data_IF_656024756857
#
_entry.id   IF_656024756857
#
_cell.length_a   1.000
_cell.length_b   1.000
_cell.length_c   1.000
_cell.angle_alpha   90.00
_cell.angle_beta   90.00
_cell.angle_gamma   90.00
#
_symmetry.space_group_name_H-M   'P 1'
#
loop_
_entity.id
_entity.type
_entity.pdbx_description
1 polymer ?
#
# COMPACT_ATOMS: atom_id res chain seq x y z
N UNK A 1 17.47 -28.50 -12.82
CA UNK A 1 16.63 -27.23 -12.15
C UNK A 1 15.66 -27.62 -13.34
N UNK A 2 14.30 -27.68 -12.33
CA UNK A 2 13.32 -27.61 -13.13
C UNK A 2 13.00 -26.53 -13.52
N UNK A 3 12.53 -25.91 -14.92
CA UNK A 3 12.12 -24.46 -15.36
C UNK A 3 11.75 -24.05 -14.33
N UNK A 4 11.67 -22.55 -13.34
CA UNK A 4 11.01 -22.13 -13.15
C UNK A 4 11.46 -22.51 -11.27
N UNK A 5 12.37 -22.81 -11.39
CA UNK A 5 12.69 -23.18 -9.67
C UNK A 5 13.62 -21.49 -9.53
N UNK A 6 12.79 -21.11 -8.20
CA UNK A 6 13.19 -19.51 -7.78
C UNK A 6 14.44 -20.00 -6.60
N UNK A 7 15.64 -19.51 -6.75
CA UNK A 7 16.69 -19.17 -6.01
C UNK A 7 17.10 -18.04 -5.20
N UNK A 8 17.21 -17.57 -4.06
CA UNK A 8 17.39 -16.45 -3.38
C UNK A 8 18.73 -16.00 -3.28
N UNK A 9 19.67 -14.99 -4.00
CA UNK A 9 20.57 -14.70 -4.30
C UNK A 9 21.59 -13.84 -3.27
N UNK A 10 20.47 -13.14 -2.43
CA UNK A 10 20.66 -11.90 -1.34
C UNK A 10 19.51 -12.53 -0.12
N UNK A 11 20.39 -12.78 0.97
CA UNK A 11 19.76 -12.50 2.32
C UNK A 11 18.22 -12.15 2.42
N UNK A 12 17.27 -12.74 3.04
CA UNK A 12 16.02 -11.24 3.40
C UNK A 12 16.32 -10.71 4.63
N UNK A 13 16.55 -10.06 4.43
CA UNK A 13 17.25 -8.87 5.60
C UNK A 13 15.76 -7.50 5.49
N UNK A 14 15.22 -7.59 7.14
CA UNK A 14 14.50 -6.58 7.10
C UNK A 14 14.65 -5.18 7.11
N UNK A 15 13.63 -4.50 6.11
CA UNK A 15 14.11 -3.18 6.18
C UNK A 15 15.24 -3.03 5.13
N UNK A 16 15.42 -4.00 4.05
CA UNK A 16 16.68 -3.95 3.04
C UNK A 16 15.70 -4.56 1.59
N UNK A 17 15.69 -3.82 1.05
CA UNK A 17 14.71 -3.72 -0.52
C UNK A 17 15.72 -3.92 -1.47
N UNK A 18 15.95 -5.02 -2.38
CA UNK A 18 16.83 -4.58 -3.81
C UNK A 18 15.89 -4.18 -5.02
N UNK A 19 16.60 -3.62 -5.93
CA UNK A 19 15.66 -3.34 -7.56
C UNK A 19 17.29 -2.74 -8.22
N UNK A 20 16.02 -3.16 -9.13
CA UNK A 20 16.88 -2.77 -10.83
C UNK A 20 18.12 -3.10 -11.13
N UNK A 21 18.39 -4.67 -11.22
CA UNK A 21 19.69 -5.59 -11.14
C UNK A 21 20.26 -5.00 -12.48
N UNK A 22 21.32 -5.27 -12.57
CA UNK A 22 21.81 -5.28 -14.06
C UNK A 22 23.13 -6.13 -13.88
N UNK A 23 23.44 -7.08 -14.57
CA UNK A 23 24.43 -7.53 -14.97
C UNK A 23 25.87 -7.06 -15.30
N UNK A 24 26.79 -6.96 -14.86
CA UNK A 24 27.95 -6.53 -16.05
C UNK A 24 28.26 -7.07 -16.98
N UNK A 25 29.04 -6.55 -18.17
CA UNK A 25 29.31 -7.88 -19.31
C UNK A 25 29.62 -8.94 -19.57
N UNK A 26 31.07 -8.93 -18.63
CA UNK A 26 31.89 -9.86 -18.24
C UNK A 26 30.99 -11.17 -16.79
N UNK A 27 29.53 -10.89 -16.75
CA UNK A 27 29.18 -12.15 -16.31
C UNK A 27 29.50 -12.05 -15.02
N UNK A 28 30.60 -11.02 -14.13
CA UNK A 28 31.17 -11.40 -12.90
C UNK A 28 30.42 -11.05 -11.66
N UNK A 29 29.59 -9.66 -12.06
CA UNK A 29 28.80 -8.54 -11.22
C UNK A 29 27.81 -8.28 -11.50
N UNK A 30 26.91 -7.76 -10.20
CA UNK A 30 25.57 -7.12 -10.80
C UNK A 30 25.87 -6.23 -9.82
N UNK A 31 25.09 -4.80 -10.61
CA UNK A 31 24.93 -3.92 -10.06
C UNK A 31 23.26 -4.01 -9.78
N UNK A 32 22.88 -3.25 -8.18
CA UNK A 32 21.56 -3.64 -7.72
C UNK A 32 21.23 -1.77 -7.21
N UNK A 33 20.30 -1.54 -6.86
CA UNK A 33 19.81 -0.27 -6.11
C UNK A 33 19.46 -1.15 -5.29
N UNK A 34 19.75 -0.23 -3.59
CA UNK A 34 19.95 -0.94 -2.80
C UNK A 34 19.12 0.20 -1.33
N UNK A 35 17.66 -0.35 -1.10
CA UNK A 35 17.04 0.30 -0.04
C UNK A 35 17.43 0.12 1.30
N UNK A 36 17.77 0.69 2.33
CA UNK A 36 18.01 0.80 3.50
C UNK A 36 17.40 2.06 4.13
N UNK A 37 17.41 1.30 5.49
CA UNK A 37 16.47 2.54 7.38
C UNK A 37 17.39 3.66 6.95
N UNK A 38 16.71 4.91 7.10
CA UNK A 38 17.51 5.95 7.10
C UNK A 38 17.06 6.80 5.97
N UNK A 39 16.72 6.04 4.85
CA UNK A 39 16.64 6.73 3.65
C UNK A 39 17.12 6.78 2.78
N UNK A 40 17.79 5.64 2.79
CA UNK A 40 19.15 5.62 1.42
C UNK A 40 18.93 4.47 0.54
N UNK A 41 19.09 5.13 -0.44
CA UNK A 41 18.53 4.42 -1.95
C UNK A 41 19.85 4.42 -2.31
N UNK A 42 21.19 3.65 -2.62
CA UNK A 42 22.36 3.28 -2.46
C UNK A 42 22.55 2.87 -4.36
N UNK A 43 23.60 2.45 -4.84
CA UNK A 43 23.78 1.64 -5.68
C UNK A 43 24.69 0.91 -5.36
N UNK A 44 24.80 -0.36 -5.53
CA UNK A 44 25.83 -1.05 -4.97
C UNK A 44 26.13 -2.46 -5.62
N UNK A 45 27.43 -3.22 -5.73
CA UNK A 45 27.74 -4.13 -6.84
C UNK A 45 27.60 -5.44 -5.70
N UNK A 46 27.09 -6.08 -6.53
CA UNK A 46 27.04 -7.48 -5.61
C UNK A 46 28.00 -8.97 -6.59
N UNK A 47 28.73 -9.73 -6.27
CA UNK A 47 29.01 -10.60 -7.10
C UNK A 47 27.89 -11.52 -7.61
N UNK A 48 28.60 -12.53 -8.82
CA UNK A 48 27.79 -13.24 -9.34
C UNK A 48 27.01 -14.07 -7.88
N UNK A 49 27.42 -14.30 -7.12
CA UNK A 49 26.70 -15.10 -5.88
C UNK A 49 25.49 -14.30 -4.85
N UNK A 50 25.79 -13.28 -5.36
CA UNK A 50 24.60 -12.01 -4.35
C UNK A 50 25.68 -11.53 -3.13
N UNK A 51 26.94 -11.64 -3.20
CA UNK A 51 27.49 -10.85 -2.00
C UNK A 51 28.11 -9.69 -2.28
N UNK A 52 27.76 -8.93 -1.23
CA UNK A 52 28.05 -7.53 -1.77
C UNK A 52 29.76 -7.23 -1.78
N UNK A 53 29.98 -6.62 -3.00
CA UNK A 53 31.52 -6.45 -3.17
C UNK A 53 31.46 -4.52 -2.43
N UNK A 54 31.05 -3.81 -3.83
CA UNK A 54 30.93 -2.63 -3.28
C UNK A 54 29.73 -2.15 -2.93
N UNK A 55 29.85 -0.52 -2.10
CA UNK A 55 29.06 0.44 -2.01
C UNK A 55 29.38 1.95 -3.35
N UNK A 56 28.65 1.97 -4.09
CA UNK A 56 29.24 3.06 -5.16
C UNK A 56 28.84 4.15 -4.88
N UNK A 57 27.72 4.35 -3.96
CA UNK A 57 26.87 5.55 -3.15
C UNK A 57 26.31 4.96 -1.81
N UNK A 58 26.69 6.20 -1.12
CA UNK A 58 26.35 6.32 0.36
C UNK A 58 25.44 7.47 0.69
N UNK A 59 24.89 8.09 -0.02
CA UNK A 59 24.26 8.94 0.50
C UNK A 59 22.38 9.17 0.63
N UNK A 60 21.55 9.90 0.67
CA UNK A 60 20.02 9.90 0.99
C UNK A 60 19.42 10.56 -0.32
N UNK A 61 20.09 10.33 -1.28
CA UNK A 61 19.52 10.82 -2.76
C UNK A 61 19.15 9.34 -2.96
N UNK A 62 17.89 9.58 -3.66
CA UNK A 62 17.89 8.25 -4.89
C UNK A 62 18.62 7.81 -6.25
N UNK A 63 19.24 7.02 -5.47
CA UNK A 63 20.24 6.53 -6.90
C UNK A 63 19.70 5.12 -7.12
N UNK A 64 19.29 4.77 -8.48
CA UNK A 64 18.47 4.30 -9.17
C UNK A 64 18.89 3.73 -10.61
N UNK A 65 18.12 2.61 -10.67
CA UNK A 65 18.63 2.27 -12.29
C UNK A 65 20.31 2.32 -12.76
N UNK A 66 20.96 1.26 -12.23
CA UNK A 66 22.18 1.27 -12.72
C UNK A 66 22.37 0.86 -14.28
N UNK A 67 23.28 1.22 -14.83
CA UNK A 67 23.42 0.27 -16.24
C UNK A 67 25.22 0.45 -16.41
N UNK A 68 25.64 -0.46 -16.45
CA UNK A 68 27.35 -0.91 -17.29
C UNK A 68 27.89 -0.32 -18.66
N UNK A 69 28.60 -0.16 -18.98
CA UNK A 69 29.13 0.44 -20.21
C UNK A 69 29.30 -1.30 -20.83
N UNK A 70 29.64 -1.33 -22.35
CA UNK A 70 29.82 -2.26 -23.13
C UNK A 70 31.11 -3.17 -22.51
N UNK A 71 32.07 -2.58 -22.09
CA UNK A 71 33.49 -2.66 -21.84
C UNK A 71 33.47 -3.47 -20.03
N UNK A 72 32.52 -2.89 -19.28
CA UNK A 72 32.41 -3.10 -17.76
C UNK A 72 33.09 -2.09 -16.89
N UNK A 73 34.08 -1.14 -17.80
CA UNK A 73 34.95 -0.38 -17.15
C UNK A 73 33.41 1.00 -16.09
N UNK A 74 32.53 1.32 -16.57
CA UNK A 74 32.06 2.41 -15.93
C UNK A 74 30.75 2.04 -15.88
N UNK A 75 30.06 2.58 -14.53
CA UNK A 75 28.38 2.03 -14.05
C UNK A 75 28.04 3.62 -14.24
N UNK A 76 26.71 3.77 -15.04
CA UNK A 76 25.70 4.83 -14.97
C UNK A 76 24.81 4.64 -13.83
N UNK A 77 24.10 5.62 -13.50
CA UNK A 77 23.16 5.70 -12.75
C UNK A 77 22.51 6.84 -12.79
N UNK A 78 21.14 6.85 -11.87
CA UNK A 78 19.88 8.19 -12.24
C UNK A 78 20.29 8.51 -10.52
N UNK A 79 20.36 10.21 -10.08
CA UNK A 79 20.33 10.55 -9.22
C UNK A 79 19.38 11.42 -8.48
N UNK A 80 18.59 11.59 -7.44
CA UNK A 80 18.67 13.25 -7.46
C UNK A 80 18.68 14.02 -6.50
N UNK A 81 20.64 13.48 -6.27
CA UNK A 81 20.99 14.19 -5.28
C UNK A 81 21.50 16.05 -5.48
N UNK A 82 21.47 16.52 -7.11
CA UNK A 82 21.36 17.95 -6.86
C UNK A 82 19.66 18.41 -6.94
N UNK A 83 18.80 17.88 -6.28
CA UNK A 83 17.73 18.26 -6.29
C UNK A 83 16.53 17.90 -7.52
N UNK A 84 17.14 17.50 -8.31
CA UNK A 84 16.76 16.63 -9.78
C UNK A 84 16.97 15.68 -10.51
N UNK A 85 16.52 14.74 -10.48
CA UNK A 85 17.28 13.62 -11.11
C UNK A 85 18.11 13.78 -12.27
N UNK A 86 19.36 13.52 -12.18
CA UNK A 86 20.01 13.87 -13.55
C UNK A 86 21.08 12.15 -13.42
N UNK A 87 21.81 12.30 -14.35
CA UNK A 87 22.74 10.78 -14.51
C UNK A 87 23.95 10.91 -14.52
N UNK A 88 24.64 10.06 -13.52
CA UNK A 88 26.07 10.01 -12.78
C UNK A 88 26.92 8.89 -13.14
N UNK A 89 27.86 8.98 -12.91
CA UNK A 89 28.49 7.90 -13.97
C UNK A 89 30.08 7.54 -12.41
N UNK A 90 30.72 6.57 -12.66
CA UNK A 90 31.60 6.43 -11.83
C UNK A 90 32.22 5.17 -13.04
N UNK A 91 33.68 5.32 -12.78
CA UNK A 91 34.84 4.36 -12.86
C UNK A 91 34.95 3.29 -11.82
N UNK A 92 34.81 1.64 -12.87
CA UNK A 92 34.87 0.63 -11.75
C UNK A 92 36.13 -0.43 -11.84
N UNK A 93 36.87 -0.23 -11.17
CA UNK A 93 38.50 -1.33 -11.31
C UNK A 93 37.76 -2.48 -11.19
N UNK A 94 39.16 -3.43 -11.12
CA UNK A 94 39.00 -4.73 -11.24
C UNK A 94 38.47 -5.25 -10.57
N UNK A 95 38.39 -4.78 -9.10
CA UNK A 95 38.00 -5.54 -7.83
C UNK A 95 36.58 -4.76 -7.70
N UNK A 96 36.29 -4.12 -8.51
CA UNK A 96 34.96 -3.22 -8.09
C UNK A 96 34.52 -1.93 -7.32
N UNK A 97 35.53 -1.83 -7.08
CA UNK A 97 35.60 -0.39 -6.51
C UNK A 97 35.07 0.65 -7.57
N UNK A 98 34.37 1.96 -7.06
CA UNK A 98 34.19 3.13 -7.77
C UNK A 98 34.93 3.76 -7.24
N UNK A 99 35.57 4.37 -8.50
CA UNK A 99 36.13 5.91 -8.90
C UNK A 99 35.20 6.88 -8.25
N UNK A 100 35.99 8.42 -8.62
CA UNK A 100 35.74 9.63 -8.31
C UNK A 100 33.88 9.50 -9.06
N UNK A 101 32.67 9.63 -8.59
CA UNK A 101 31.90 10.30 -9.05
C UNK A 101 31.64 11.43 -9.91
N UNK A 102 31.25 11.64 -11.30
CA UNK A 102 31.10 12.25 -12.57
C UNK A 102 29.88 12.92 -12.78
N UNK A 103 29.28 14.08 -12.73
CA UNK A 103 27.68 14.53 -13.60
C UNK A 103 27.62 14.28 -14.84
N UNK A 104 26.76 13.47 -15.48
CA UNK A 104 26.45 12.93 -16.74
C UNK A 104 25.57 14.28 -17.56
N UNK A 105 24.85 14.16 -17.29
CA UNK A 105 23.54 15.35 -17.39
C UNK A 105 23.21 16.40 -16.79
N UNK A 106 22.92 18.28 -16.72
CA UNK A 106 21.99 18.74 -16.21
C UNK A 106 20.92 19.29 -16.64
N UNK A 107 19.76 18.73 -16.73
CA UNK A 107 18.69 18.69 -16.99
C UNK A 107 17.60 19.82 -15.76
N UNK A 108 16.88 20.35 -16.77
CA UNK A 108 16.39 21.46 -15.51
C UNK A 108 15.14 20.32 -14.67
N UNK A 109 14.71 19.29 -15.79
CA UNK A 109 13.25 19.04 -15.80
C UNK A 109 13.47 16.78 -15.17
N UNK A 110 14.04 16.57 -15.88
CA UNK A 110 15.40 15.69 -15.47
C UNK A 110 15.69 14.54 -16.22
N UNK A 111 16.66 13.66 -15.84
CA UNK A 111 16.81 12.15 -16.25
C UNK A 111 16.83 10.81 -15.80
N UNK A 112 16.02 9.60 -16.07
CA UNK A 112 16.47 8.65 -15.70
C UNK A 112 16.46 7.17 -16.23
N UNK A 113 16.76 6.27 -15.59
CA UNK A 113 17.07 5.36 -16.28
C UNK A 113 18.16 5.37 -17.39
N UNK A 114 19.30 5.48 -17.22
CA UNK A 114 20.38 5.33 -18.57
C UNK A 114 20.59 4.00 -19.15
N UNK A 115 20.77 4.17 -20.13
CA UNK A 115 21.56 2.63 -20.91
C UNK A 115 21.98 2.85 -21.96
N UNK A 116 23.92 2.39 -21.56
CA UNK A 116 24.53 2.70 -22.95
C UNK A 116 24.39 1.80 -24.46
N UNK A 117 24.80 2.24 -25.03
CA UNK A 117 24.30 1.33 -26.51
C UNK A 117 25.59 -0.25 -26.53
N UNK A 118 25.22 -1.07 -27.22
CA UNK A 118 26.15 -2.15 -27.39
C UNK A 118 27.74 -1.64 -27.96
N UNK A 119 27.61 -0.77 -28.76
CA UNK A 119 29.12 -0.11 -29.43
C UNK A 119 29.77 0.99 -28.03
N UNK A 120 28.94 1.06 -27.50
CA UNK A 120 29.56 2.40 -26.43
C UNK A 120 29.71 3.71 -27.00
N UNK A 121 28.81 4.09 -28.28
CA UNK A 121 28.92 5.75 -28.45
C UNK A 121 27.78 6.35 -28.09
N UNK A 122 26.70 6.04 -27.48
CA UNK A 122 25.21 6.87 -26.99
C UNK A 122 24.83 6.13 -26.05
N UNK A 123 24.43 7.02 -24.61
CA UNK A 123 23.62 6.76 -23.65
C UNK A 123 22.63 7.27 -24.33
N UNK A 124 21.12 6.31 -23.95
CA UNK A 124 20.13 6.62 -24.08
C UNK A 124 19.50 6.62 -22.57
N UNK A 125 18.56 7.42 -22.03
CA UNK A 125 17.43 8.08 -21.03
C UNK A 125 16.30 8.22 -21.09
N UNK A 126 15.58 7.77 -20.30
CA UNK A 126 14.09 8.57 -19.97
C UNK A 126 14.33 10.11 -19.53
N UNK A 127 14.11 10.90 -20.19
CA UNK A 127 14.11 12.54 -20.31
C UNK A 127 12.76 13.21 -19.26
N UNK A 128 12.37 13.79 -18.58
CA UNK A 128 10.69 14.28 -18.05
C UNK A 128 11.33 15.74 -18.85
N UNK A 129 9.93 16.31 -19.06
CA UNK A 129 9.85 17.74 -19.81
C UNK A 129 8.12 17.90 -19.18
N UNK A 130 8.28 19.06 -19.43
CA UNK A 130 6.44 19.48 -19.28
C UNK A 130 5.52 19.20 -19.92
N UNK A 131 5.74 18.06 -21.00
CA UNK A 131 4.76 17.53 -22.10
C UNK A 131 4.86 15.90 -21.75
N UNK A 132 5.77 15.68 -20.42
CA UNK A 132 5.70 14.11 -20.81
C UNK A 132 7.39 13.37 -20.26
N UNK A 133 7.47 11.92 -21.05
CA UNK A 133 8.04 11.32 -20.46
C UNK A 133 8.49 10.74 -22.04
N UNK A 134 9.85 11.24 -22.32
CA UNK A 134 10.84 11.21 -24.21
C UNK A 134 12.04 9.93 -24.01
N UNK A 135 12.19 9.33 -24.52
CA UNK A 135 13.97 8.82 -24.82
C UNK A 135 14.77 9.65 -25.74
N UNK A 136 15.57 10.40 -24.87
CA UNK A 136 16.57 10.95 -25.30
C UNK A 136 17.79 10.31 -25.07
N UNK A 137 19.23 10.29 -26.50
CA UNK A 137 20.07 10.47 -26.09
C UNK A 137 21.41 11.59 -26.20
N UNK A 138 22.58 11.33 -25.41
CA UNK A 138 24.03 12.01 -25.77
C UNK A 138 24.75 10.94 -26.10
N UNK A 139 25.55 11.77 -26.35
CA UNK A 139 27.23 10.99 -26.52
C UNK A 139 28.08 10.12 -25.41
N UNK A 140 28.57 9.39 -25.49
CA UNK A 140 28.91 8.57 -24.42
C UNK A 140 30.61 9.09 -24.39
N UNK A 141 30.97 10.26 -23.69
CA UNK A 141 32.19 11.21 -23.82
C UNK A 141 32.25 11.13 -22.42
N UNK A 142 33.39 10.41 -21.54
CA UNK A 142 33.25 10.23 -20.10
C UNK A 142 34.29 11.29 -19.72
N UNK A 143 35.03 11.90 -20.69
CA UNK A 143 36.09 12.94 -20.51
C UNK A 143 35.73 14.13 -20.73
N UNK A 144 34.39 14.30 -20.95
CA UNK A 144 33.48 15.29 -21.10
C UNK A 144 32.32 16.00 -19.84
N UNK A 145 32.47 14.77 -19.09
CA UNK A 145 31.09 14.70 -18.10
C UNK A 145 31.88 16.05 -17.18
N UNK A 146 30.66 16.34 -16.60
CA UNK A 146 31.04 17.37 -15.28
C UNK A 146 31.66 16.80 -13.87
N UNK A 147 32.14 17.75 -13.24
CA UNK A 147 32.52 17.57 -11.82
C UNK A 147 31.27 17.76 -11.26
N UNK A 148 30.92 16.69 -10.22
CA UNK A 148 29.38 17.11 -9.80
C UNK A 148 29.06 18.18 -9.22
N UNK A 149 28.03 19.06 -9.25
CA UNK A 149 27.46 19.82 -8.74
C UNK A 149 27.28 19.77 -7.48
N UNK A 150 27.36 20.66 -6.52
CA UNK A 150 27.04 20.29 -5.07
C UNK A 150 25.58 19.51 -4.73
N UNK A 151 25.79 18.58 -3.91
CA UNK A 151 24.12 18.07 -3.61
C UNK A 151 23.44 19.22 -2.31
N UNK A 152 22.44 18.68 -2.97
CA UNK A 152 21.11 19.24 -2.46
C UNK A 152 20.95 19.41 -0.79
N UNK A 153 21.28 20.39 -0.05
CA UNK A 153 21.24 20.10 1.42
C UNK A 153 20.06 19.74 2.11
N UNK A 154 19.25 19.33 1.76
CA UNK A 154 17.96 18.05 1.86
C UNK A 154 18.50 16.49 2.18
N UNK A 155 19.78 16.26 1.11
CA UNK A 155 20.42 14.98 1.18
C UNK A 155 21.75 15.25 1.96
N UNK A 156 22.49 15.83 2.42
CA UNK A 156 23.56 16.23 3.46
C UNK A 156 23.87 15.31 4.71
N UNK A 157 24.49 14.33 4.94
CA UNK A 157 24.82 13.73 6.10
C UNK A 157 24.78 13.95 7.26
N UNK A 158 23.50 15.06 8.27
CA UNK A 158 23.13 15.83 9.33
C UNK A 158 22.38 16.43 9.43
N UNK A 159 21.70 16.33 8.39
CA UNK A 159 20.15 17.47 8.71
C UNK A 159 19.11 16.56 9.32
N UNK A 160 19.09 15.46 9.78
CA UNK A 160 17.82 15.18 10.50
C UNK A 160 18.71 14.09 11.73
N UNK A 161 18.74 14.21 12.99
CA UNK A 161 18.96 13.75 13.72
C UNK A 161 18.03 12.48 14.52
N UNK A 162 16.76 12.77 13.26
CA UNK A 162 15.58 11.58 14.21
C UNK A 162 15.72 10.32 14.43
N UNK A 163 16.41 9.70 15.17
CA UNK A 163 16.12 8.69 15.52
C UNK A 163 15.49 7.61 14.45
N UNK A 164 16.10 6.87 14.03
CA UNK A 164 15.40 5.98 13.02
C UNK A 164 14.27 5.30 13.51
N UNK A 165 12.79 5.71 13.40
CA UNK A 165 11.85 5.45 14.10
C UNK A 165 11.32 4.27 13.86
N UNK A 166 12.18 3.72 13.21
CA UNK A 166 11.61 2.05 12.80
C UNK A 166 12.74 0.90 13.13
N UNK A 167 13.85 1.71 13.87
CA UNK A 167 15.09 0.39 14.47
C UNK A 167 14.49 0.41 15.74
N UNK A 168 14.00 1.14 16.65
CA UNK A 168 13.10 0.96 17.49
C UNK A 168 12.69 -0.80 17.44
N UNK A 169 13.46 -2.06 17.45
CA UNK A 169 12.99 -3.19 17.35
C UNK A 169 11.85 -3.27 18.67
N UNK A 170 11.27 -3.24 17.99
CA UNK A 170 9.36 -3.24 18.75
C UNK A 170 9.83 -4.87 19.17
N UNK A 171 10.31 -4.83 20.88
CA UNK A 171 10.23 -6.46 21.64
C UNK A 171 8.64 -6.88 21.77
N UNK A 172 8.18 -7.20 20.60
CA UNK A 172 7.18 -7.69 20.82
C UNK A 172 6.53 -9.17 20.75
N UNK A 173 6.23 -9.33 21.50
CA UNK A 173 5.86 -11.05 21.69
C UNK A 173 4.88 -11.33 20.70
N UNK A 174 5.22 -12.13 19.82
CA UNK A 174 4.32 -13.11 18.83
C UNK A 174 3.29 -13.67 19.95
N UNK A 175 1.78 -13.49 19.64
CA UNK A 175 0.65 -13.75 20.13
C UNK A 175 -0.17 -14.15 19.32
N UNK A 176 -0.49 -15.39 19.66
CA UNK A 176 -1.76 -15.55 18.85
C UNK A 176 -2.71 -14.40 18.64
N UNK A 177 -3.52 -14.87 17.51
CA UNK A 177 -4.49 -14.11 16.57
C UNK A 177 -5.54 -13.98 17.73
N UNK A 178 -6.27 -12.69 18.14
CA UNK A 178 -7.45 -12.45 18.85
C UNK A 178 -8.34 -11.73 17.81
N UNK A 179 -9.07 -11.96 17.12
CA UNK A 179 -10.26 -10.46 16.81
C UNK A 179 -11.08 -10.07 18.19
N UNK A 180 -11.29 -10.47 18.94
CA UNK A 180 -11.82 -9.19 19.65
C UNK A 180 -11.03 -8.05 20.15
N UNK A 181 -9.69 -8.06 20.29
CA UNK A 181 -8.93 -6.73 20.60
C UNK A 181 -9.30 -5.61 19.30
N UNK A 182 -9.69 -5.78 18.42
CA UNK A 182 -9.89 -5.07 17.36
C UNK A 182 -11.19 -4.88 16.73
N UNK A 183 -12.03 -6.15 16.92
CA UNK A 183 -13.14 -6.31 16.41
C UNK A 183 -14.37 -5.29 17.16
N UNK A 184 -14.10 -4.56 18.26
CA UNK A 184 -14.80 -4.13 19.41
C UNK A 184 -15.32 -2.82 18.46
N UNK A 185 -16.90 -2.17 18.33
CA UNK A 185 -17.73 -0.98 17.51
C UNK A 185 -16.74 0.64 17.79
N UNK A 186 -16.03 1.23 16.69
CA UNK A 186 -15.69 2.18 16.65
C UNK A 186 -16.51 3.22 16.99
N UNK A 187 -17.84 3.34 16.72
CA UNK A 187 -18.62 4.59 16.65
C UNK A 187 -20.21 3.47 16.86
N UNK A 188 -20.90 4.55 17.37
CA UNK A 188 -22.56 4.29 17.78
C UNK A 188 -23.13 5.90 17.07
N UNK A 189 -23.91 5.25 15.91
CA UNK A 189 -25.15 5.77 15.09
C UNK A 189 -26.23 6.00 15.80
N UNK A 190 -26.74 7.17 16.36
CA UNK A 190 -28.09 7.46 16.57
C UNK A 190 -28.68 6.98 15.53
N UNK A 191 -29.98 6.54 15.52
CA UNK A 191 -30.94 6.04 14.61
C UNK A 191 -32.29 6.51 15.13
N UNK A 192 -32.93 7.56 14.23
CA UNK A 192 -34.12 8.20 13.95
C UNK A 192 -35.40 7.55 13.14
N UNK A 193 -36.58 7.20 13.02
CA UNK A 193 -37.15 6.57 12.10
C UNK A 193 -38.57 7.28 12.39
N UNK A 194 -38.58 8.14 11.55
CA UNK A 194 -40.01 8.67 11.33
C UNK A 194 -41.28 7.39 11.29
N UNK A 195 -42.68 7.87 12.27
CA UNK A 195 -43.93 7.07 12.39
C UNK A 195 -44.19 6.50 10.72
N UNK A 196 -44.40 5.35 11.05
CA UNK A 196 -44.89 4.58 9.36
C UNK A 196 -46.52 4.55 9.52
N UNK A 197 -47.04 5.40 8.45
CA UNK A 197 -48.56 5.49 8.00
C UNK A 197 -49.19 4.30 7.28
N UNK A 198 -50.14 4.13 7.70
CA UNK A 198 -51.16 4.01 6.11
C UNK A 198 -52.54 4.74 6.58
N UNK A 199 -52.74 5.32 5.35
CA UNK A 199 -53.45 6.46 4.58
C UNK A 199 -53.55 7.78 5.75
N UNK A 200 -53.80 7.73 7.28
CA UNK A 200 -53.60 9.15 7.63
C UNK A 200 -53.59 8.83 9.47
N UNK A 201 -53.56 7.34 9.61
CA UNK A 201 -53.28 6.85 11.27
C UNK A 201 -51.76 5.80 11.06
N UNK A 202 -51.14 6.50 12.64
CA UNK A 202 -49.90 5.74 12.99
C UNK A 202 -49.61 4.72 13.03
N UNK A 203 -49.85 3.61 12.61
CA UNK A 203 -49.61 2.27 12.36
C UNK A 203 -48.65 1.46 13.12
N UNK A 204 -47.29 2.15 12.80
CA UNK A 204 -46.16 2.06 13.31
C UNK A 204 -45.20 3.18 14.38
N UNK A 205 -45.44 3.90 15.76
CA UNK A 205 -44.70 5.10 15.95
C UNK A 205 -43.15 5.35 15.07
N UNK A 206 -42.85 6.79 16.08
CA UNK A 206 -41.72 6.86 15.64
C UNK A 206 -40.88 5.95 16.79
N UNK A 207 -39.28 5.33 16.18
CA UNK A 207 -38.40 4.69 16.29
C UNK A 207 -37.09 5.74 17.01
N UNK A 208 -37.03 4.84 18.02
CA UNK A 208 -34.93 5.82 18.23
C UNK A 208 -34.48 4.28 18.51
N UNK A 209 -33.37 4.26 17.73
CA UNK A 209 -32.25 3.67 17.95
C UNK A 209 -30.91 3.92 17.96
N UNK A 210 -30.11 2.85 17.01
CA UNK A 210 -28.24 3.08 16.83
C UNK A 210 -28.32 2.08 15.44
N UNK A 211 -27.24 2.26 15.33
CA UNK A 211 -26.09 1.65 14.08
C UNK A 211 -25.12 1.46 14.63
N UNK A 212 -24.16 -0.04 14.84
CA UNK A 212 -22.46 -0.29 14.73
C UNK A 212 -21.90 -0.76 13.85
N UNK A 213 -20.54 -0.96 13.52
CA UNK A 213 -20.30 -1.92 12.89
C UNK A 213 -18.70 -2.30 13.34
N UNK A 214 -17.74 -3.52 12.96
CA UNK A 214 -16.40 -3.57 13.29
C UNK A 214 -15.80 -4.48 12.51
N UNK A 215 -14.88 -4.20 12.28
CA UNK A 215 -13.96 -5.07 11.53
C UNK A 215 -12.59 -4.98 12.39
N UNK A 216 -11.75 -6.30 12.03
CA UNK A 216 -10.93 -6.54 12.66
C UNK A 216 -9.73 -6.62 12.03
N UNK A 217 -8.49 -6.42 12.88
CA UNK A 217 -7.31 -5.82 12.25
C UNK A 217 -7.15 -6.45 10.54
N UNK A 218 -7.25 -8.00 10.31
CA UNK A 218 -6.96 -8.56 9.18
C UNK A 218 -7.98 -8.77 8.31
N UNK A 219 -8.81 -8.48 8.40
CA UNK A 219 -10.31 -8.17 7.96
C UNK A 219 -11.06 -10.10 7.96
N UNK A 220 -10.63 -10.52 8.93
CA UNK A 220 -11.20 -11.97 8.68
C UNK A 220 -12.62 -11.93 9.71
N UNK A 221 -12.86 -11.02 10.50
CA UNK A 221 -14.15 -11.14 10.99
C UNK A 221 -14.75 -9.61 10.99
N UNK A 222 -16.13 -9.50 10.85
CA UNK A 222 -16.78 -8.28 10.76
C UNK A 222 -18.25 -8.31 11.31
N UNK A 223 -18.74 -7.50 11.80
CA UNK A 223 -20.08 -7.64 12.33
C UNK A 223 -20.49 -6.07 11.66
N UNK A 224 -21.94 -6.27 11.86
CA UNK A 224 -23.14 -4.90 11.66
C UNK A 224 -24.37 -5.33 12.43
N UNK A 225 -24.36 -4.50 13.15
CA UNK A 225 -25.59 -4.76 14.70
C UNK A 225 -26.75 -2.86 13.76
N UNK A 226 -27.72 -2.92 13.88
CA UNK A 226 -28.81 -1.79 14.41
C UNK A 226 -30.02 -2.51 14.83
N UNK A 227 -30.19 -1.54 15.67
CA UNK A 227 -31.28 -1.88 16.24
C UNK A 227 -32.60 -0.79 16.87
N UNK A 228 -33.63 -0.85 16.84
CA UNK A 228 -34.42 0.52 17.56
C UNK A 228 -36.04 -0.05 18.33
N UNK A 229 -35.92 0.72 19.37
CA UNK A 229 -37.62 0.69 19.85
C UNK A 229 -38.49 1.60 19.28
N UNK A 230 -39.49 1.49 19.24
CA UNK A 230 -40.78 2.05 18.93
C UNK A 230 -41.90 2.00 20.43
N UNK A 231 -41.65 3.01 20.81
CA UNK A 231 -42.27 2.79 22.39
C UNK A 231 -43.48 2.97 22.55
N UNK A 232 -44.55 3.58 21.82
CA UNK A 232 -45.74 3.89 21.70
C UNK A 232 -46.40 2.08 21.51
N UNK A 233 -45.65 1.26 21.46
CA UNK A 233 -46.09 0.02 20.84
C UNK A 233 -45.16 -1.21 21.93
N UNK A 234 -44.15 -0.79 22.84
CA UNK A 234 -43.06 -1.43 23.36
C UNK A 234 -42.11 -2.36 22.60
N UNK A 235 -42.39 -1.91 21.23
CA UNK A 235 -41.61 -2.80 19.89
C UNK A 235 -40.51 -2.82 19.93
N UNK A 236 -39.43 -3.59 19.62
CA UNK A 236 -37.90 -3.71 19.12
C UNK A 236 -37.84 -4.45 18.23
N UNK A 237 -37.29 -3.44 16.98
CA UNK A 237 -36.54 -4.31 15.67
C UNK A 237 -35.14 -4.14 15.71
N UNK A 238 -34.60 -5.00 15.09
CA UNK A 238 -33.39 -5.06 14.59
C UNK A 238 -32.72 -6.31 13.80
N UNK A 239 -31.63 -6.20 13.10
CA UNK A 239 -30.45 -6.48 12.68
C UNK A 239 -29.44 -6.81 12.94
N UNK A 240 -28.42 -7.91 13.21
CA UNK A 240 -27.11 -8.34 13.46
C UNK A 240 -26.57 -9.12 12.26
N UNK A 241 -25.63 -9.17 11.83
CA UNK A 241 -24.36 -9.75 11.15
C UNK A 241 -23.06 -9.94 11.78
N UNK A 242 -22.96 -10.93 10.97
CA UNK A 242 -21.52 -11.49 11.08
C UNK A 242 -20.93 -12.63 10.09
N UNK A 243 -19.84 -11.87 9.90
CA UNK A 243 -19.08 -12.40 8.70
C UNK A 243 -17.73 -13.02 9.18
N UNK A 244 -17.34 -14.04 8.66
CA UNK A 244 -15.91 -14.76 9.33
C UNK A 244 -15.50 -15.41 7.93
N UNK A 245 -14.10 -15.40 7.86
CA UNK A 245 -12.99 -15.64 7.02
C UNK A 245 -11.92 -16.34 7.57
N UNK A 246 -11.65 -17.67 6.71
CA UNK A 246 -10.60 -18.73 7.69
C UNK A 246 -9.52 -19.12 6.40
N UNK A 247 -8.41 -19.52 6.93
CA UNK A 247 -7.53 -20.27 6.13
C UNK A 247 -7.97 -21.56 5.12
N UNK A 248 -8.17 -21.38 3.88
CA UNK A 248 -8.92 -22.02 2.60
C UNK A 248 -9.89 -21.60 2.27
N UNK A 249 -9.93 -20.27 2.52
CA UNK A 249 -11.07 -19.37 1.81
C UNK A 249 -12.49 -19.69 2.15
N UNK A 250 -13.17 -20.55 2.65
CA UNK A 250 -14.71 -20.31 3.15
C UNK A 250 -15.03 -18.85 3.68
N UNK A 251 -16.28 -18.72 2.98
CA UNK A 251 -17.11 -17.42 4.10
C UNK A 251 -18.33 -17.84 4.62
N UNK A 252 -18.26 -17.84 6.10
CA UNK A 252 -19.58 -17.83 6.81
C UNK A 252 -20.13 -16.78 7.44
N UNK A 253 -21.26 -16.55 6.74
CA UNK A 253 -21.85 -15.41 7.26
C UNK A 253 -23.30 -15.53 7.70
N UNK A 254 -23.35 -15.19 9.53
CA UNK A 254 -24.65 -15.44 10.05
C UNK A 254 -25.07 -14.36 10.16
N UNK A 255 -26.55 -14.10 10.16
CA UNK A 255 -27.53 -13.06 10.31
C UNK A 255 -28.69 -13.42 11.32
N UNK A 256 -28.99 -12.57 12.10
CA UNK A 256 -30.68 -12.67 12.48
C UNK A 256 -30.56 -11.17 12.75
N UNK A 257 -32.52 -11.00 12.41
CA UNK A 257 -33.36 -10.20 11.87
C UNK A 257 -34.33 -10.45 12.73
N UNK A 258 -34.86 -9.28 13.39
CA UNK A 258 -36.75 -9.14 13.47
C UNK A 258 -37.27 -7.51 13.22
N UNK A 259 -37.95 -7.39 12.06
CA UNK A 259 -39.08 -6.54 11.77
C UNK A 259 -39.94 -6.26 11.95
N UNK A 260 -40.73 -5.29 11.83
CA UNK A 260 -41.77 -5.13 11.84
C UNK A 260 -42.57 -4.03 10.70
N UNK A 261 -43.22 -4.83 9.76
CA UNK A 261 -43.97 -4.23 8.89
C UNK A 261 -45.54 -3.95 8.63
N UNK A 262 -45.70 -2.93 8.22
CA UNK A 262 -47.70 -2.77 7.98
C UNK A 262 -48.45 -3.88 6.88
N UNK A 263 -49.19 -4.59 7.21
CA UNK A 263 -49.29 -6.00 6.86
C UNK A 263 -50.70 -5.54 5.81
N UNK A 264 -51.36 -4.62 6.39
CA UNK A 264 -52.76 -4.13 5.78
C UNK A 264 -53.90 -4.17 7.08
N UNK A 265 -54.98 -4.45 6.46
CA UNK A 265 -56.36 -3.81 7.18
C UNK A 265 -57.09 -5.28 7.25
N UNK A 266 -57.86 -5.42 8.30
CA UNK A 266 -58.74 -6.56 8.52
C UNK A 266 -60.12 -5.91 9.53
N UNK A 267 -61.08 -6.55 8.64
CA UNK A 267 -62.28 -5.59 9.07
C UNK A 267 -63.00 -6.91 10.24
N UNK A 268 -62.82 -6.45 10.98
CA UNK A 268 -63.77 -7.26 12.31
C UNK A 268 -65.66 -6.78 12.69
N UNK A 269 -65.85 -7.61 12.90
CA UNK A 269 -67.03 -7.27 13.34
C UNK A 269 -67.52 -7.50 14.71
N UNK A 270 -68.14 -6.32 15.57
CA UNK A 270 -67.95 -6.19 17.19
C UNK A 270 -69.54 -7.52 16.99
N UNK A 271 -69.64 -7.92 18.26
CA UNK A 271 -70.93 -9.03 18.53
C UNK A 271 -72.13 -7.78 18.44
N UNK A 272 -71.76 -6.82 18.47
CA UNK A 272 -73.26 -5.83 18.11
C UNK A 272 -73.28 -5.70 16.51
N UNK A 273 -72.97 -6.12 15.69
CA UNK A 273 -73.11 -5.76 14.25
C UNK A 273 -72.45 -4.72 13.59
N UNK A 274 -71.58 -4.04 14.37
CA UNK A 274 -70.39 -2.53 13.92
C UNK A 274 -69.38 -3.35 13.29
N UNK A 275 -68.92 -2.82 12.01
CA UNK A 275 -67.75 -3.29 11.78
C UNK A 275 -66.59 -2.39 12.11
N UNK A 276 -65.45 -2.61 12.53
CA UNK A 276 -64.12 -2.17 12.74
C UNK A 276 -63.24 -2.02 12.29
N UNK A 277 -61.77 -1.21 11.59
CA UNK A 277 -60.87 -1.44 10.90
C UNK A 277 -59.33 -1.80 11.92
N UNK A 278 -59.12 -2.91 12.02
CA UNK A 278 -58.19 -3.03 12.26
C UNK A 278 -56.76 -3.31 11.25
N UNK A 279 -56.03 -2.55 11.85
CA UNK A 279 -54.73 -2.64 11.54
C UNK A 279 -53.80 -3.70 11.87
N UNK A 280 -53.16 -4.49 10.81
CA UNK A 280 -52.52 -5.57 11.15
C UNK A 280 -50.90 -5.07 10.98
N UNK A 281 -50.15 -5.69 12.03
CA UNK A 281 -48.66 -5.14 11.83
C UNK A 281 -48.06 -6.54 11.65
N UNK A 282 -47.05 -6.89 10.67
CA UNK A 282 -46.34 -8.37 10.69
C UNK A 282 -45.48 -8.39 11.63
N UNK A 283 -44.69 -9.41 11.89
CA UNK A 283 -43.27 -9.47 12.61
C UNK A 283 -42.89 -10.77 12.19
N UNK A 284 -41.61 -10.02 11.58
CA UNK A 284 -40.89 -10.81 10.62
C UNK A 284 -39.72 -11.17 11.11
N UNK A 285 -39.42 -12.39 11.75
CA UNK A 285 -37.98 -13.14 11.90
C UNK A 285 -37.23 -13.61 10.93
N UNK A 286 -35.90 -13.55 10.70
CA UNK A 286 -35.25 -14.05 9.99
C UNK A 286 -33.80 -14.91 10.59
N UNK A 287 -33.67 -15.69 10.16
CA UNK A 287 -31.64 -16.59 10.70
C UNK A 287 -31.44 -16.76 9.33
N UNK A 288 -30.38 -16.74 8.95
CA UNK A 288 -29.33 -17.43 8.07
C UNK A 288 -27.82 -17.46 8.37
N UNK A 289 -27.45 -18.59 7.75
CA UNK A 289 -26.62 -19.51 7.80
C UNK A 289 -25.45 -19.15 6.84
#
# INVERSE_FOLDING_TARGET
MATGDITALTEAVPAVHWGFPRWSPDGSRIAVSQWRTGGRFDVVILDAAGALIARVTDDRAVDASPSWSPDGRTLLWSSDRTGIPNLFAASIDGDGRAGPVRQVTNMLTGAAHPAIDPAGEWIYYSAYHHDGWDIERIPYAPGEWFEPFADDPRFLLGADRSPDRFQAAIEAESRPYRAIRSLLPTYWQPLYSAPRRIRERDVIGPGFGFSTSGRDLVDRHAFRAWGRLIPEKRRGEGRFGYTARGLGNPVVTFSLGQLYDPAGLTLGERQSGDVDTLYVVDRERRVQV
#
